data_IF_867805282463
#
_entry.id   IF_867805282463
#
_cell.length_a   1.000
_cell.length_b   1.000
_cell.length_c   1.000
_cell.angle_alpha   90.00
_cell.angle_beta   90.00
_cell.angle_gamma   90.00
#
_symmetry.space_group_name_H-M   'P 1'
#
loop_
_entity.id
_entity.type
_entity.pdbx_description
1 polymer ?
#
# COMPACT_ATOMS: atom_id res chain seq x y z
N UNK A 1 13.70 -24.89 2.30
CA UNK A 1 14.11 -23.98 3.60
C UNK A 1 15.96 -23.96 3.28
N UNK A 2 16.40 -22.40 3.20
CA UNK A 2 17.74 -22.18 3.04
C UNK A 2 18.39 -21.97 4.36
N UNK A 3 19.12 -22.91 4.51
CA UNK A 3 19.98 -22.47 5.95
C UNK A 3 21.12 -21.49 5.51
N UNK A 4 21.35 -20.43 6.42
CA UNK A 4 22.12 -19.13 6.26
C UNK A 4 22.61 -19.21 7.49
N UNK A 5 24.42 -19.78 7.15
CA UNK A 5 25.54 -20.02 8.57
C UNK A 5 26.22 -18.43 8.28
N UNK A 6 26.14 -17.63 8.96
CA UNK A 6 27.15 -16.30 9.21
C UNK A 6 27.55 -16.56 10.59
N UNK A 7 28.89 -15.77 10.41
CA UNK A 7 29.55 -15.11 11.78
C UNK A 7 28.75 -14.23 13.00
N UNK A 8 28.56 -13.93 14.24
CA UNK A 8 28.33 -12.99 14.99
C UNK A 8 29.19 -12.08 14.97
N UNK A 9 28.33 -10.85 15.01
CA UNK A 9 28.76 -9.91 15.45
C UNK A 9 28.70 -9.06 17.03
N UNK A 10 29.39 -8.45 17.65
CA UNK A 10 28.98 -7.89 19.09
C UNK A 10 27.60 -7.28 18.59
N UNK A 11 26.50 -7.44 19.86
CA UNK A 11 25.33 -6.57 19.64
C UNK A 11 24.17 -8.04 20.10
N UNK A 12 22.87 -7.06 19.96
CA UNK A 12 21.50 -8.39 20.31
C UNK A 12 21.13 -9.35 19.06
N UNK A 13 21.12 -10.41 18.74
CA UNK A 13 21.05 -11.41 18.38
C UNK A 13 20.08 -11.03 17.19
N UNK A 14 18.94 -10.46 17.58
CA UNK A 14 17.50 -10.24 16.75
C UNK A 14 18.25 -8.89 15.73
N UNK A 15 19.14 -8.20 16.05
CA UNK A 15 19.59 -7.21 15.11
C UNK A 15 20.79 -7.47 14.01
N UNK A 16 21.97 -8.16 14.82
CA UNK A 16 22.60 -8.84 13.91
C UNK A 16 22.40 -10.00 13.06
N UNK A 17 21.71 -10.47 13.00
CA UNK A 17 21.09 -11.35 12.67
C UNK A 17 20.44 -11.22 11.29
N UNK A 18 19.66 -9.98 11.35
CA UNK A 18 18.70 -9.00 10.89
C UNK A 18 20.14 -8.05 9.28
N UNK A 19 20.69 -7.69 10.28
CA UNK A 19 21.97 -7.05 9.47
C UNK A 19 22.67 -7.81 8.36
N UNK A 20 23.34 -8.62 9.05
CA UNK A 20 23.85 -10.20 8.52
C UNK A 20 23.39 -10.70 7.21
N UNK A 21 22.38 -11.30 7.43
CA UNK A 21 21.20 -12.14 6.76
C UNK A 21 20.58 -10.83 5.83
N UNK A 22 20.16 -9.63 5.83
CA UNK A 22 19.49 -8.77 5.12
C UNK A 22 17.55 -9.20 5.00
N UNK A 23 17.75 -9.83 5.88
CA UNK A 23 15.95 -10.10 6.63
C UNK A 23 15.66 -8.77 7.40
N UNK A 24 14.04 -9.05 6.88
CA UNK A 24 13.63 -8.09 7.82
C UNK A 24 13.57 -8.64 9.75
N UNK A 25 13.97 -7.42 10.35
CA UNK A 25 13.85 -7.94 11.62
C UNK A 25 12.87 -8.43 12.58
N UNK A 26 11.51 -8.12 12.08
CA UNK A 26 10.81 -8.62 12.25
C UNK A 26 10.59 -10.24 11.90
N UNK A 27 10.89 -10.59 10.37
CA UNK A 27 11.02 -12.35 10.41
C UNK A 27 11.99 -13.04 10.96
N UNK A 28 13.35 -12.15 11.43
CA UNK A 28 13.95 -12.85 12.38
C UNK A 28 14.15 -13.07 13.79
N UNK A 29 13.15 -12.09 14.25
CA UNK A 29 12.20 -12.59 15.77
C UNK A 29 11.20 -13.93 15.31
N UNK A 30 11.23 -13.77 14.36
CA UNK A 30 9.53 -15.11 14.07
C UNK A 30 10.49 -16.41 14.04
N UNK A 31 11.44 -15.91 13.69
CA UNK A 31 12.77 -16.98 13.12
C UNK A 31 13.34 -17.87 14.67
N UNK A 32 13.61 -16.91 15.31
CA UNK A 32 14.06 -16.65 16.49
C UNK A 32 13.21 -17.83 17.73
N UNK A 33 11.78 -17.34 17.58
CA UNK A 33 11.04 -17.28 18.13
C UNK A 33 10.16 -19.38 17.82
N UNK A 34 10.61 -19.39 17.21
CA UNK A 34 10.20 -20.27 16.38
C UNK A 34 11.44 -21.88 16.33
N UNK A 35 12.38 -21.35 17.44
CA UNK A 35 13.90 -21.81 17.14
C UNK A 35 14.63 -22.49 16.27
N UNK A 36 14.38 -21.43 14.91
CA UNK A 36 14.97 -21.90 13.69
C UNK A 36 16.40 -20.91 14.00
N UNK A 37 16.97 -20.17 14.70
CA UNK A 37 17.99 -19.16 14.63
C UNK A 37 18.54 -20.20 15.92
N UNK A 38 19.83 -20.61 15.58
CA UNK A 38 20.84 -21.40 16.69
C UNK A 38 22.00 -20.48 16.78
N UNK A 39 22.68 -20.18 17.82
CA UNK A 39 23.60 -19.97 18.01
C UNK A 39 24.70 -20.44 18.44
N UNK A 40 25.92 -21.04 17.84
CA UNK A 40 26.47 -22.04 18.47
C UNK A 40 25.99 -23.20 18.65
N UNK A 41 24.81 -24.11 17.53
CA UNK A 41 24.00 -24.81 18.10
C UNK A 41 22.51 -24.63 18.89
N UNK A 42 22.88 -23.71 19.79
CA UNK A 42 22.02 -23.41 20.73
C UNK A 42 20.77 -22.62 19.97
N UNK A 43 19.85 -22.78 21.04
CA UNK A 43 19.05 -21.88 20.79
C UNK A 43 18.78 -20.69 21.77
N UNK A 44 18.93 -19.43 21.65
CA UNK A 44 19.10 -18.28 22.32
C UNK A 44 17.28 -17.41 22.30
N UNK A 45 17.22 -16.59 23.06
CA UNK A 45 16.32 -15.08 22.85
C UNK A 45 16.78 -14.22 22.21
N UNK A 46 15.34 -13.36 21.63
CA UNK A 46 16.24 -12.32 20.61
C UNK A 46 16.92 -11.54 20.98
N UNK A 47 17.01 -11.03 22.39
CA UNK A 47 17.51 -10.10 23.23
C UNK A 47 19.12 -10.63 23.77
N UNK A 48 19.53 -12.22 22.91
CA UNK A 48 20.66 -12.52 23.35
C UNK A 48 22.09 -11.46 23.07
N UNK A 49 22.95 -11.62 23.90
CA UNK A 49 23.98 -10.68 23.38
C UNK A 49 25.23 -11.17 22.73
N UNK A 50 25.45 -11.66 21.31
CA UNK A 50 26.52 -11.94 21.12
C UNK A 50 27.76 -11.11 20.95
N UNK A 51 29.04 -11.74 21.42
CA UNK A 51 30.17 -11.23 21.69
C UNK A 51 31.49 -11.09 20.38
N UNK A 52 30.64 -11.83 19.18
CA UNK A 52 31.42 -11.66 18.24
C UNK A 52 32.14 -13.00 17.79
N UNK A 53 32.41 -13.85 16.68
CA UNK A 53 33.15 -15.24 15.89
C UNK A 53 31.82 -16.45 16.53
N UNK A 54 30.70 -16.15 17.22
CA UNK A 54 30.06 -17.16 17.32
C UNK A 54 29.25 -17.83 15.92
N UNK A 55 29.42 -18.83 15.37
CA UNK A 55 28.66 -19.41 14.84
C UNK A 55 26.86 -19.41 14.52
N UNK A 56 26.66 -18.45 13.90
CA UNK A 56 25.69 -18.02 13.96
C UNK A 56 24.40 -19.01 12.75
N UNK A 57 23.41 -19.90 12.83
CA UNK A 57 22.85 -21.02 11.92
C UNK A 57 21.60 -20.51 11.47
N UNK A 58 20.89 -19.85 10.45
CA UNK A 58 19.64 -19.40 10.34
C UNK A 58 18.70 -20.23 9.72
N UNK A 59 18.35 -20.90 9.38
CA UNK A 59 16.80 -21.96 9.02
C UNK A 59 15.65 -21.11 9.03
N UNK A 60 15.72 -20.08 7.96
CA UNK A 60 14.72 -19.66 7.32
C UNK A 60 13.78 -20.38 6.42
N UNK A 61 12.75 -21.07 7.02
CA UNK A 61 11.64 -20.65 5.77
C UNK A 61 11.71 -19.10 5.47
N UNK A 62 11.86 -19.19 3.89
CA UNK A 62 12.11 -18.24 3.24
C UNK A 62 10.05 -18.22 2.84
N UNK A 63 9.62 -16.19 3.12
CA UNK A 63 8.28 -16.25 3.56
C UNK A 63 7.69 -16.98 2.16
N UNK A 64 6.61 -18.14 2.41
CA UNK A 64 5.75 -18.92 1.96
C UNK A 64 5.47 -17.87 0.88
N UNK A 65 5.86 -18.22 -0.35
CA UNK A 65 5.27 -17.45 -1.97
C UNK A 65 3.29 -17.17 -1.44
N UNK A 66 3.06 -16.29 -2.41
CA UNK A 66 1.38 -15.93 -2.40
C UNK A 66 1.26 -17.18 -3.22
N UNK A 67 -0.04 -18.13 -2.88
CA UNK A 67 -0.48 -18.48 -3.30
C UNK A 67 -1.32 -18.21 -4.78
N UNK A 68 -1.56 -18.57 -5.70
CA UNK A 68 -2.53 -18.29 -6.37
C UNK A 68 -4.30 -18.67 -5.99
N UNK A 69 -5.20 -17.93 -6.27
CA UNK A 69 -6.42 -17.79 -5.84
C UNK A 69 -7.45 -17.65 -6.71
N UNK A 70 -8.21 -18.35 -7.06
CA UNK A 70 -8.90 -18.27 -8.05
C UNK A 70 -10.35 -16.65 -7.89
N UNK A 71 -10.48 -16.34 -8.86
CA UNK A 71 -11.99 -15.47 -8.77
C UNK A 71 -11.21 -13.88 -8.95
N UNK A 72 -10.60 -14.28 -10.42
CA UNK A 72 -9.98 -12.78 -10.62
C UNK A 72 -9.93 -11.29 -10.03
N UNK A 73 -9.82 -10.11 -10.84
CA UNK A 73 -9.81 -8.76 -11.03
C UNK A 73 -10.35 -7.89 -12.32
N UNK A 74 -11.34 -7.14 -12.55
CA UNK A 74 -11.55 -6.31 -13.42
C UNK A 74 -10.64 -5.79 -13.99
N UNK A 75 -10.06 -6.27 -15.16
CA UNK A 75 -8.98 -6.03 -16.21
C UNK A 75 -9.71 -4.52 -17.04
N UNK A 76 -8.91 -3.72 -17.06
CA UNK A 76 -9.45 -1.91 -17.84
C UNK A 76 -8.42 -2.18 -18.89
N UNK A 77 -6.98 -2.42 -18.74
CA UNK A 77 -6.15 -2.54 -19.79
C UNK A 77 -5.38 -3.63 -19.47
N UNK A 78 -4.78 -4.33 -21.22
CA UNK A 78 -3.69 -5.42 -20.68
C UNK A 78 -3.22 -5.47 -22.41
N UNK A 79 -1.79 -5.66 -22.08
CA UNK A 79 -1.02 -5.92 -22.86
C UNK A 79 0.13 -6.96 -23.01
N UNK A 80 1.05 -7.23 -23.52
CA UNK A 80 2.53 -7.96 -23.30
C UNK A 80 3.03 -7.79 -21.85
N UNK A 81 3.07 -6.02 -21.84
CA UNK A 81 4.09 -5.81 -20.84
C UNK A 81 3.65 -4.97 -19.28
N UNK A 82 2.15 -4.85 -19.05
CA UNK A 82 1.20 -4.51 -18.30
C UNK A 82 -0.08 -4.60 -18.29
N UNK A 83 -0.68 -4.62 -17.42
CA UNK A 83 -1.93 -4.44 -17.35
C UNK A 83 -2.65 -3.20 -15.73
N UNK A 84 -3.74 -3.36 -16.23
CA UNK A 84 -4.59 -1.89 -15.33
C UNK A 84 -5.75 -2.50 -15.16
N UNK A 85 -5.57 -2.74 -13.48
CA UNK A 85 -7.06 -3.35 -12.76
C UNK A 85 -7.45 -2.57 -12.00
N UNK A 86 -9.02 -2.81 -11.77
CA UNK A 86 -9.92 -1.96 -10.55
C UNK A 86 -9.73 -2.89 -10.15
N UNK A 87 -8.93 -2.64 -8.84
CA UNK A 87 -8.68 -3.22 -7.69
C UNK A 87 -10.50 -3.10 -6.41
N UNK A 88 -11.17 -3.89 -6.35
CA UNK A 88 -12.11 -3.63 -5.29
C UNK A 88 -11.75 -3.51 -3.76
N UNK A 89 -12.61 -2.86 -3.01
CA UNK A 89 -12.72 -2.44 -1.68
C UNK A 89 -12.98 -3.64 -0.93
N UNK A 90 -12.00 -3.27 0.28
CA UNK A 90 -11.59 -4.73 0.99
C UNK A 90 -10.60 -5.43 0.94
N UNK A 91 -10.08 -5.49 -0.31
CA UNK A 91 -8.95 -6.36 -0.31
C UNK A 91 -7.58 -5.79 -0.24
N UNK A 92 -6.65 -6.05 0.04
CA UNK A 92 -5.52 -5.90 0.59
C UNK A 92 -4.47 -5.84 -0.81
N UNK A 93 -3.84 -5.28 -1.67
CA UNK A 93 -2.91 -5.36 -2.51
C UNK A 93 -1.65 -6.62 -2.58
N UNK A 94 -1.04 -6.60 -1.12
CA UNK A 94 -0.16 -7.87 -1.33
C UNK A 94 0.47 -7.88 -0.06
N UNK A 95 0.15 -9.41 0.14
CA UNK A 95 0.47 -10.69 1.37
C UNK A 95 1.04 -9.52 2.65
N UNK A 96 0.58 -9.67 3.60
CA UNK A 96 1.18 -9.34 5.02
C UNK A 96 1.62 -10.00 6.00
N UNK A 97 2.19 -9.85 6.83
CA UNK A 97 2.42 -10.84 7.96
C UNK A 97 0.96 -10.91 8.80
N UNK A 98 -0.12 -10.32 8.63
CA UNK A 98 -0.90 -10.51 9.36
C UNK A 98 -1.88 -11.15 8.32
N UNK A 99 -2.35 -11.30 7.23
CA UNK A 99 -2.86 -11.42 6.20
C UNK A 99 -1.94 -12.21 4.65
N UNK A 100 -2.13 -13.71 4.58
CA UNK A 100 -1.35 -14.05 3.53
C UNK A 100 -2.08 -14.47 2.25
N UNK A 101 -3.23 -14.25 2.17
CA UNK A 101 -4.40 -14.82 1.09
C UNK A 101 -5.63 -13.91 1.06
N UNK A 102 -6.40 -13.26 -0.12
CA UNK A 102 -7.45 -13.33 -0.27
C UNK A 102 -6.50 -11.27 -0.93
N UNK A 103 -5.66 -11.33 -1.31
CA UNK A 103 -4.74 -10.19 -2.12
C UNK A 103 -4.92 -9.93 -3.34
N UNK A 104 -4.76 -8.93 -3.71
CA UNK A 104 -4.35 -8.47 -5.59
C UNK A 104 -3.74 -9.45 -5.69
N UNK A 105 -2.82 -9.94 -5.29
CA UNK A 105 -1.59 -10.24 -5.48
C UNK A 105 -2.01 -12.12 -5.98
N UNK A 106 -2.69 -12.16 -4.63
CA UNK A 106 -3.21 -13.87 -4.83
C UNK A 106 -3.92 -13.88 -6.15
N UNK A 107 -5.02 -13.15 -6.50
CA UNK A 107 -5.80 -13.09 -7.33
C UNK A 107 -5.31 -12.58 -9.14
N UNK A 108 -4.49 -11.97 -8.58
CA UNK A 108 -3.22 -11.90 -10.27
C UNK A 108 -2.60 -13.06 -10.15
N UNK A 109 -1.91 -13.73 -9.14
CA UNK A 109 -1.37 -15.07 -9.54
C UNK A 109 -2.24 -16.43 -10.21
N UNK A 110 -3.78 -16.02 -9.55
CA UNK A 110 -4.75 -17.24 -10.17
C UNK A 110 -5.37 -16.67 -11.52
N UNK A 111 -4.87 -15.23 -12.39
CA UNK A 111 -5.19 -15.64 -13.79
C UNK A 111 -4.31 -15.71 -14.60
N UNK A 112 -3.29 -16.41 -13.61
CA UNK A 112 -2.13 -17.11 -15.04
C UNK A 112 -1.60 -16.10 -16.07
N UNK A 113 -1.10 -14.94 -15.58
CA UNK A 113 -0.60 -13.55 -16.01
C UNK A 113 0.80 -13.63 -15.54
N UNK A 114 1.82 -13.37 -16.53
CA UNK A 114 3.32 -13.26 -16.30
C UNK A 114 3.02 -11.89 -14.99
N UNK A 115 4.56 -12.25 -14.28
CA UNK A 115 4.30 -11.20 -13.22
C UNK A 115 5.75 -10.88 -13.05
N UNK A 116 6.18 -9.91 -13.08
CA UNK A 116 7.37 -9.37 -12.65
C UNK A 116 7.81 -9.84 -11.28
N UNK A 117 9.35 -9.94 -11.18
CA UNK A 117 10.01 -10.85 -9.87
C UNK A 117 10.08 -9.43 -9.06
N UNK A 118 10.63 -8.02 -10.05
CA UNK A 118 11.06 -7.21 -9.13
C UNK A 118 10.90 -6.70 -7.86
N UNK A 119 9.22 -6.34 -7.52
CA UNK A 119 9.01 -6.26 -6.49
C UNK A 119 9.35 -7.08 -5.14
N UNK A 120 9.88 -8.43 -5.33
CA UNK A 120 10.61 -9.54 -4.17
C UNK A 120 8.71 -10.40 -4.14
N UNK A 121 9.03 -11.83 -3.58
CA UNK A 121 8.09 -13.00 -3.37
C UNK A 121 6.45 -12.34 -3.29
N UNK A 122 6.90 -11.34 -2.15
CA UNK A 122 5.22 -10.89 -2.03
C UNK A 122 4.54 -9.98 -2.45
N UNK A 123 5.50 -9.30 -3.64
CA UNK A 123 4.76 -8.46 -4.58
C UNK A 123 5.27 -8.59 -5.91
N UNK A 124 4.64 -9.57 -6.65
CA UNK A 124 5.13 -10.01 -7.99
C UNK A 124 4.01 -8.94 -8.52
N UNK A 125 4.81 -8.30 -9.81
CA UNK A 125 4.08 -7.33 -10.92
C UNK A 125 4.00 -5.60 -9.89
N UNK A 126 3.99 -5.50 -8.60
CA UNK A 126 3.36 -4.38 -7.72
C UNK A 126 4.15 -3.08 -7.68
N UNK A 127 4.05 -2.27 -8.49
CA UNK A 127 4.89 -0.86 -8.63
C UNK A 127 4.03 0.27 -7.58
N UNK A 128 3.11 0.15 -7.58
CA UNK A 128 2.45 0.91 -6.07
C UNK A 128 1.05 -0.03 -5.71
N UNK A 129 0.70 0.54 -4.58
CA UNK A 129 -0.28 0.19 -3.96
C UNK A 129 -1.95 1.44 -3.20
N UNK A 130 -2.81 0.57 -3.23
CA UNK A 130 -4.24 1.17 -2.73
C UNK A 130 -4.29 0.66 -0.93
N UNK A 131 -4.75 1.30 -0.09
CA UNK A 131 -5.04 0.87 1.03
C UNK A 131 -6.55 -0.42 0.63
N UNK A 132 -6.55 -0.97 1.89
CA UNK A 132 -7.32 -2.01 1.88
C UNK A 132 -8.94 -1.60 1.45
N UNK A 133 -9.35 -0.66 2.34
CA UNK A 133 -10.63 -0.09 1.76
C UNK A 133 -11.22 0.98 0.87
N UNK A 134 -9.89 0.90 0.01
CA UNK A 134 -9.52 2.12 -1.29
C UNK A 134 -10.15 0.87 -2.54
N UNK A 135 -10.69 1.16 -3.41
CA UNK A 135 -11.16 0.70 -4.44
C UNK A 135 -10.47 1.35 -5.63
N UNK A 136 -10.60 1.00 -7.23
CA UNK A 136 -10.29 1.59 -8.67
C UNK A 136 -8.26 1.24 -9.03
N UNK A 137 -8.31 2.41 -9.66
CA UNK A 137 -7.30 1.66 -11.06
C UNK A 137 -5.73 1.12 -9.90
N UNK A 138 -5.63 0.24 -10.50
CA UNK A 138 -3.89 0.36 -10.57
C UNK A 138 -2.93 -0.78 -11.42
N UNK A 139 -1.77 -0.29 -12.16
CA UNK A 139 -0.72 -0.58 -12.85
C UNK A 139 -0.29 -1.70 -12.40
N UNK A 140 0.06 -2.60 -13.01
CA UNK A 140 1.21 -3.85 -12.46
C UNK A 140 1.72 -4.33 -13.86
N UNK A 141 3.06 -5.09 -13.76
CA UNK A 141 3.69 -4.80 -14.69
C UNK A 141 4.21 -6.54 -14.38
N UNK A 142 3.91 -6.71 -15.85
CA UNK A 142 4.23 -8.06 -16.32
C UNK A 142 6.09 -8.59 -16.53
N UNK A 143 6.17 -7.76 -16.93
CA UNK A 143 7.70 -8.00 -17.27
C UNK A 143 8.76 -7.15 -15.92
N UNK A 144 10.20 -7.81 -16.22
CA UNK A 144 11.39 -6.71 -14.94
C UNK A 144 11.41 -5.94 -15.76
N UNK A 145 11.49 -5.36 -16.96
CA UNK A 145 11.64 -4.01 -17.32
C UNK A 145 10.66 -3.20 -17.29
N UNK A 146 9.66 -3.29 -17.49
CA UNK A 146 8.35 -2.66 -17.59
C UNK A 146 8.13 -2.21 -16.19
N UNK A 147 8.67 -3.66 -14.79
CA UNK A 147 8.68 -2.88 -13.86
C UNK A 147 9.63 -1.80 -12.97
N UNK A 148 10.84 -2.13 -13.67
CA UNK A 148 11.59 -1.00 -13.02
C UNK A 148 11.45 0.36 -13.98
N UNK A 149 10.84 0.46 -14.86
CA UNK A 149 10.27 1.81 -16.05
C UNK A 149 9.19 2.25 -14.87
N UNK A 150 8.27 1.99 -14.76
CA UNK A 150 7.15 2.72 -14.34
C UNK A 150 7.58 2.72 -12.87
N UNK A 151 8.33 2.31 -12.15
CA UNK A 151 8.56 2.63 -10.66
C UNK A 151 9.55 4.18 -10.61
N UNK A 152 10.54 4.02 -11.94
CA UNK A 152 11.00 5.09 -12.49
C UNK A 152 10.07 6.32 -12.77
N UNK A 153 9.04 5.92 -13.30
CA UNK A 153 8.01 7.11 -14.08
C UNK A 153 7.54 7.88 -12.32
N UNK A 154 6.76 6.43 -11.61
CA UNK A 154 6.41 6.98 -10.00
C UNK A 154 6.73 7.72 -9.43
N UNK A 155 8.25 7.55 -9.18
CA UNK A 155 9.47 8.33 -8.09
C UNK A 155 9.46 10.06 -8.88
N UNK A 156 9.77 9.54 -10.59
CA UNK A 156 9.48 10.86 -11.31
C UNK A 156 8.52 11.67 -11.10
N UNK A 157 7.30 11.21 -10.45
CA UNK A 157 6.01 11.95 -10.69
C UNK A 157 5.13 11.87 -12.23
N UNK A 158 6.02 11.07 -12.92
CA UNK A 158 5.14 10.97 -14.50
C UNK A 158 3.94 9.94 -14.31
N UNK A 159 3.58 9.12 -12.83
CA UNK A 159 2.40 8.43 -13.22
C UNK A 159 1.37 9.39 -12.50
N UNK A 160 0.28 9.67 -13.42
CA UNK A 160 -0.81 10.51 -12.60
C UNK A 160 -2.00 9.58 -11.81
N UNK A 161 -2.40 10.00 -10.61
CA UNK A 161 -3.15 9.56 -10.22
C UNK A 161 -4.43 9.90 -9.53
N UNK A 162 -5.07 10.02 -10.08
CA UNK A 162 -6.47 11.02 -9.28
C UNK A 162 -7.63 9.96 -8.09
N UNK A 163 -8.21 10.53 -7.41
CA UNK A 163 -9.01 10.06 -6.58
C UNK A 163 -10.08 10.70 -5.85
N UNK A 164 -11.38 9.99 -6.35
CA UNK A 164 -11.88 11.11 -5.06
C UNK A 164 -12.16 10.93 -3.74
N UNK A 165 -12.62 11.37 -2.87
CA UNK A 165 -13.06 11.18 -1.64
C UNK A 165 -13.81 12.25 -1.14
N UNK A 166 -14.97 11.64 -0.42
CA UNK A 166 -16.06 12.33 0.07
C UNK A 166 -15.48 12.95 1.77
N UNK A 167 -15.13 14.28 2.08
CA UNK A 167 -14.62 14.48 3.37
C UNK A 167 -16.04 15.17 3.75
N UNK A 168 -15.77 15.42 5.29
CA UNK A 168 -16.14 15.81 6.91
C UNK A 168 -15.98 17.11 6.75
N UNK A 169 -17.35 18.15 6.73
CA UNK A 169 -17.32 19.96 6.08
C UNK A 169 -17.24 20.09 5.20
N UNK A 170 -17.65 21.56 5.27
CA UNK A 170 -17.23 22.54 4.10
C UNK A 170 -16.05 23.00 3.83
N UNK A 171 -15.29 22.37 2.64
CA UNK A 171 -13.98 23.00 2.10
C UNK A 171 -14.14 24.38 1.58
N UNK A 172 -14.02 25.25 2.26
CA UNK A 172 -13.76 26.43 1.71
C UNK A 172 -13.17 27.30 0.20
N UNK A 173 -11.70 26.68 0.54
CA UNK A 173 -11.09 27.19 -1.03
C UNK A 173 -11.12 25.74 -2.00
N UNK A 174 -11.02 26.69 -3.05
CA UNK A 174 -11.58 25.83 -4.33
C UNK A 174 -10.06 24.72 -4.25
N UNK A 175 -9.15 24.92 -4.54
CA UNK A 175 -7.99 24.04 -4.40
C UNK A 175 -6.57 24.30 -3.09
N UNK A 176 -6.20 23.51 -2.81
CA UNK A 176 -5.28 23.20 -1.54
C UNK A 176 -4.27 22.28 -1.71
N UNK A 177 -3.13 22.30 -1.48
CA UNK A 177 -2.38 21.48 -1.07
C UNK A 177 -1.62 21.00 0.32
N UNK A 178 -1.58 19.89 0.56
CA UNK A 178 -0.67 19.52 2.11
C UNK A 178 0.27 18.76 1.48
N UNK A 179 1.68 19.47 1.86
CA UNK A 179 2.82 19.49 1.52
C UNK A 179 3.04 19.01 3.47
N UNK A 180 2.88 17.57 3.68
CA UNK A 180 3.02 17.35 5.26
C UNK A 180 3.53 15.76 5.30
N UNK A 181 5.07 15.97 6.23
CA UNK A 181 5.53 14.55 5.76
C UNK A 181 5.01 13.47 7.13
N UNK A 182 4.76 12.00 6.40
CA UNK A 182 4.01 11.10 7.13
C UNK A 182 4.66 10.04 8.05
N UNK A 183 4.43 9.87 9.08
CA UNK A 183 5.30 8.73 9.37
C UNK A 183 4.26 7.74 10.68
N UNK A 184 4.72 6.37 10.90
CA UNK A 184 3.93 5.36 11.76
C UNK A 184 4.32 6.31 13.20
N UNK A 185 2.92 6.45 13.60
CA UNK A 185 3.09 6.54 15.50
C UNK A 185 1.98 5.32 16.17
N UNK A 186 2.46 5.10 17.29
CA UNK A 186 1.34 4.70 17.70
C UNK A 186 0.62 3.30 16.99
N UNK A 187 0.98 2.49 16.17
CA UNK A 187 0.42 1.51 15.13
C UNK A 187 -0.45 2.55 13.70
N UNK A 188 -0.24 3.36 14.07
CA UNK A 188 -1.20 4.43 12.96
C UNK A 188 -0.28 5.23 12.20
N UNK A 189 -0.54 5.87 10.84
CA UNK A 189 -0.22 6.89 10.41
C UNK A 189 -0.70 8.01 10.57
N UNK A 190 0.64 9.12 10.96
CA UNK A 190 0.03 10.42 11.43
C UNK A 190 1.13 11.17 10.27
N UNK A 191 0.58 13.04 10.41
CA UNK A 191 1.74 13.49 10.00
C UNK A 191 2.40 13.77 11.35
N UNK A 192 3.65 14.06 10.31
CA UNK A 192 4.85 14.15 11.93
C UNK A 192 6.21 14.67 11.26
N UNK A 193 6.51 16.19 11.68
CA UNK A 193 7.22 17.22 11.68
C UNK A 193 8.43 17.27 12.60
N UNK A 194 9.75 16.77 12.55
CA UNK A 194 10.59 16.86 11.26
C UNK A 194 10.70 14.90 10.82
N UNK A 195 10.19 14.36 11.62
CA UNK A 195 10.76 12.88 11.50
C UNK A 195 10.24 12.07 10.66
N UNK A 196 8.91 12.45 9.91
CA UNK A 196 8.33 12.08 8.88
C UNK A 196 8.86 11.84 7.47
N UNK A 197 8.38 11.09 6.53
CA UNK A 197 8.91 10.93 5.12
C UNK A 197 8.31 11.55 4.41
N UNK A 198 8.40 12.54 3.73
CA UNK A 198 8.08 13.84 2.34
C UNK A 198 7.28 13.39 1.74
N UNK A 199 5.94 13.96 1.87
CA UNK A 199 4.84 13.35 1.53
C UNK A 199 4.00 14.91 1.09
N UNK A 200 3.17 14.92 -0.20
CA UNK A 200 2.78 15.90 -0.89
C UNK A 200 1.36 15.57 -1.50
N UNK A 201 -0.24 16.22 -1.10
CA UNK A 201 -1.04 15.98 -2.03
C UNK A 201 -1.76 17.23 -2.36
N UNK A 202 -2.26 17.42 -3.85
CA UNK A 202 -2.67 18.60 -4.27
C UNK A 202 -4.14 17.84 -4.16
N UNK A 203 -5.57 18.72 -3.55
CA UNK A 203 -6.56 19.06 -3.79
C UNK A 203 -7.42 19.86 -4.60
N UNK A 204 -8.35 19.58 -5.32
CA UNK A 204 -9.54 20.30 -5.87
C UNK A 204 -10.91 20.24 -5.73
N UNK A 205 -11.95 20.51 -5.17
CA UNK A 205 -12.94 20.47 -4.68
C UNK A 205 -13.66 20.26 -6.10
N UNK A 206 -14.53 19.08 -6.10
CA UNK A 206 -15.24 18.60 -7.12
C UNK A 206 -16.85 19.17 -7.09
N UNK A 207 -17.09 19.16 -6.18
CA UNK A 207 -18.30 19.41 -5.47
C UNK A 207 -18.78 19.96 -3.86
N UNK A 208 -19.49 20.79 -3.86
CA UNK A 208 -19.64 21.31 -2.24
C UNK A 208 -21.31 20.70 -2.38
N UNK A 209 -21.44 20.31 -1.13
CA UNK A 209 -23.11 19.26 -0.85
C UNK A 209 -22.80 19.87 1.05
N UNK A 210 -24.39 19.60 1.96
CA UNK A 210 -24.40 20.21 2.76
C UNK A 210 -23.47 19.26 4.32
N UNK A 211 -23.17 19.68 4.69
CA UNK A 211 -21.75 19.45 5.81
C UNK A 211 -20.77 18.56 5.13
N UNK A 212 -20.71 18.36 4.01
CA UNK A 212 -19.72 17.34 3.29
C UNK A 212 -19.27 17.96 2.50
N UNK A 213 -17.97 17.72 1.59
CA UNK A 213 -17.46 18.06 0.24
C UNK A 213 -16.57 17.26 -0.36
N UNK A 214 -17.23 16.63 -1.76
CA UNK A 214 -16.20 16.06 -2.53
C UNK A 214 -14.91 16.34 -3.34
N UNK A 215 -13.99 15.48 -3.03
CA UNK A 215 -12.64 16.37 -3.44
C UNK A 215 -12.01 15.76 -4.48
N UNK A 216 -11.18 15.70 -5.56
CA UNK A 216 -10.54 15.62 -6.50
C UNK A 216 -8.59 15.60 -5.73
N UNK A 217 -8.47 14.24 -5.29
CA UNK A 217 -6.95 14.02 -4.77
C UNK A 217 -6.12 13.58 -5.81
N UNK A 218 -4.84 14.81 -5.85
CA UNK A 218 -3.58 14.25 -6.83
C UNK A 218 -2.60 13.90 -5.80
N UNK A 219 -2.33 12.81 -5.44
CA UNK A 219 -0.89 12.75 -4.73
C UNK A 219 0.36 12.52 -5.40
N UNK A 220 0.97 13.37 -4.78
CA UNK A 220 2.94 13.49 -5.83
C UNK A 220 3.65 12.48 -5.01
N UNK A 221 3.42 11.96 -4.16
CA UNK A 221 4.26 10.76 -3.52
C UNK A 221 2.82 9.60 -3.22
N UNK A 222 3.73 8.41 -2.46
CA UNK A 222 3.10 7.37 -2.49
C UNK A 222 3.42 7.05 -0.90
N UNK A 223 2.83 7.55 0.35
CA UNK A 223 3.31 7.10 1.28
C UNK A 223 1.40 5.87 1.70
N UNK A 224 1.80 5.40 3.12
CA UNK A 224 0.54 4.67 3.43
C UNK A 224 -0.14 5.56 4.16
N UNK A 225 -1.52 5.08 3.22
CA UNK A 225 -2.61 6.11 4.27
C UNK A 225 -2.56 7.68 3.70
N UNK A 226 -1.58 8.41 2.97
CA UNK A 226 -1.33 9.21 3.12
C UNK A 226 -2.80 10.44 3.11
N UNK A 227 -3.27 10.15 1.88
CA UNK A 227 -4.06 11.07 1.26
C UNK A 227 -5.33 11.27 2.61
N UNK A 228 -5.18 10.12 3.20
CA UNK A 228 -6.22 9.96 4.30
C UNK A 228 -5.90 10.33 5.87
N UNK A 229 -4.53 10.84 6.02
CA UNK A 229 -3.76 11.06 6.93
C UNK A 229 -3.88 12.68 6.70
N UNK A 230 -3.43 13.01 5.34
CA UNK A 230 -3.62 14.72 4.93
C UNK A 230 -4.87 15.20 5.57
N UNK A 231 -5.92 14.75 4.72
CA UNK A 231 -7.52 15.33 5.31
C UNK A 231 -7.66 15.29 6.99
N UNK A 232 -7.20 14.21 7.01
CA UNK A 232 -8.01 14.15 8.95
C UNK A 232 -6.80 15.19 9.75
N UNK A 233 -5.51 15.65 9.14
CA UNK A 233 -4.70 16.54 9.69
C UNK A 233 -5.32 18.04 9.77
N UNK A 234 -6.06 18.10 8.47
CA UNK A 234 -6.64 19.68 8.39
C UNK A 234 -8.14 19.42 8.49
N UNK A 235 -8.60 18.82 9.34
CA UNK A 235 -10.01 19.12 10.25
C UNK A 235 -10.98 18.22 9.11
N UNK A 236 -10.23 17.89 8.12
CA UNK A 236 -11.36 17.39 6.91
C UNK A 236 -11.34 15.78 7.02
N UNK A 237 -11.71 15.08 7.57
CA UNK A 237 -11.36 13.42 7.47
C UNK A 237 -12.44 12.69 6.44
N UNK A 238 -11.89 11.85 5.61
CA UNK A 238 -12.62 11.34 4.60
C UNK A 238 -14.08 9.96 5.44
N UNK A 239 -15.03 10.15 5.29
CA UNK A 239 -16.23 9.74 5.59
C UNK A 239 -15.92 8.29 5.48
N UNK A 240 -16.42 7.07 6.04
CA UNK A 240 -16.39 5.89 6.62
C UNK A 240 -15.05 5.48 6.46
N UNK A 241 -13.84 6.57 7.62
CA UNK A 241 -12.80 6.34 7.44
C UNK A 241 -12.54 6.28 8.84
N UNK A 242 -13.01 5.10 9.87
CA UNK A 242 -13.03 5.20 11.09
C UNK A 242 -11.82 5.12 11.83
N UNK A 243 -10.69 4.75 10.81
CA UNK A 243 -9.17 5.20 11.46
C UNK A 243 -8.45 6.56 11.47
N UNK A 244 -9.51 7.46 10.84
CA UNK A 244 -8.87 8.69 10.74
C UNK A 244 -10.21 9.66 11.09
N UNK A 245 -11.31 9.61 11.87
CA UNK A 245 -12.00 10.50 12.61
C UNK A 245 -13.12 10.39 11.64
N UNK A 246 -13.09 9.45 10.15
CA UNK A 246 -14.66 9.88 9.31
C UNK A 246 -15.62 9.20 9.68
N UNK A 247 -15.70 8.36 10.66
CA UNK A 247 -16.85 7.67 10.76
C UNK A 247 -17.90 8.34 12.16
N UNK A 248 -19.04 8.26 12.36
CA UNK A 248 -19.70 8.71 12.92
C UNK A 248 -21.33 8.76 12.37
N UNK A 249 -21.92 9.67 12.69
CA UNK A 249 -23.72 9.97 12.24
C UNK A 249 -23.41 9.81 10.77
N UNK A 250 -22.69 10.89 9.84
CA UNK A 250 -22.31 11.19 8.77
C UNK A 250 -22.27 10.05 8.19
N UNK A 251 -21.56 9.39 7.97
CA UNK A 251 -21.12 7.86 7.51
C UNK A 251 -21.69 6.78 7.34
N UNK A 252 -22.78 6.81 8.53
CA UNK A 252 -23.94 6.18 9.01
C UNK A 252 -25.27 6.41 8.04
N UNK A 253 -25.04 7.67 8.23
CA UNK A 253 -26.77 8.40 6.98
C UNK A 253 -25.97 8.36 5.50
N UNK A 254 -24.92 8.25 5.23
CA UNK A 254 -24.92 7.91 3.75
C UNK A 254 -24.29 6.60 3.41
N UNK A 255 -24.56 5.53 4.74
CA UNK A 255 -24.33 4.03 4.13
C UNK A 255 -22.83 3.25 3.95
N UNK A 256 -21.87 4.31 4.76
CA UNK A 256 -20.30 4.20 4.31
C UNK A 256 -20.13 3.71 5.16
N UNK A 257 -19.45 1.91 4.83
CA UNK A 257 -18.87 1.22 5.64
C UNK A 257 -17.24 1.35 5.81
N UNK A 258 -17.21 2.05 4.78
CA UNK A 258 -15.63 1.77 4.11
C UNK A 258 -14.94 3.32 3.93
N UNK A 259 -13.78 4.45 3.86
CA UNK A 259 -13.29 5.04 3.17
C UNK A 259 -14.30 5.58 2.06
N UNK A 260 -14.93 7.03 1.94
CA UNK A 260 -15.15 7.07 0.40
C UNK A 260 -13.33 7.59 -0.49
N UNK A 261 -12.90 6.59 -0.80
CA UNK A 261 -11.67 6.39 -1.76
C UNK A 261 -11.88 5.92 -2.39
N UNK A 262 -11.72 6.29 -3.51
CA UNK A 262 -11.82 5.81 -4.91
C UNK A 262 -10.28 6.38 -6.00
N UNK A 263 -9.96 5.49 -6.23
CA UNK A 263 -8.72 5.85 -7.60
C UNK A 263 -9.11 5.95 -8.72
N UNK A 264 -10.08 6.67 -9.01
CA UNK A 264 -10.91 7.21 -10.72
C UNK A 264 -10.08 7.09 -11.43
N UNK A 265 -9.04 7.75 -11.50
CA UNK A 265 -8.56 7.81 -12.86
C UNK A 265 -7.13 7.17 -12.67
N UNK A 266 -6.45 7.15 -13.72
CA UNK A 266 -4.94 6.74 -13.84
C UNK A 266 -4.37 6.98 -14.94
N UNK A 267 -3.06 7.58 -15.63
CA UNK A 267 -2.59 8.11 -17.10
C UNK A 267 -0.89 7.93 -16.49
N UNK A 268 -0.08 7.45 -17.58
CA UNK A 268 0.92 7.18 -17.87
C UNK A 268 1.60 7.41 -19.05
N UNK A 269 2.61 7.54 -19.79
CA UNK A 269 2.72 7.10 -20.90
C UNK A 269 3.40 5.92 -20.68
N UNK A 270 3.11 4.91 -21.56
CA UNK A 270 3.14 3.40 -21.78
C UNK A 270 5.24 3.23 -21.60
N UNK A 271 5.78 2.40 -20.71
CA UNK A 271 7.16 2.71 -20.74
C UNK A 271 7.87 2.16 -21.80
N UNK A 272 6.97 0.92 -23.02
CA UNK A 272 7.76 0.30 -23.80
C UNK A 272 7.25 0.97 -25.25
N UNK A 273 6.11 1.35 -25.63
CA UNK A 273 5.83 2.13 -26.67
C UNK A 273 5.50 3.44 -26.61
N UNK A 274 5.44 4.13 -25.59
CA UNK A 274 5.29 5.74 -25.36
C UNK A 274 4.18 6.17 -25.48
N UNK A 275 3.17 5.49 -26.10
CA UNK A 275 1.84 6.09 -25.93
C UNK A 275 1.08 6.31 -24.90
N UNK A 276 0.19 7.20 -24.80
CA UNK A 276 -0.55 7.75 -23.88
C UNK A 276 -1.40 6.78 -23.31
N UNK A 277 -1.64 5.87 -21.83
CA UNK A 277 -2.56 5.77 -21.35
C UNK A 277 -2.68 6.20 -20.35
N UNK A 278 -4.67 6.46 -20.58
CA UNK A 278 -5.49 7.09 -19.83
C UNK A 278 -6.81 6.35 -19.52
N UNK A 279 -7.23 5.89 -18.30
CA UNK A 279 -8.32 5.09 -18.15
C UNK A 279 -8.70 5.80 -16.95
N UNK A 280 -10.30 5.78 -17.18
CA UNK A 280 -11.17 6.37 -16.00
C UNK A 280 -11.79 4.98 -15.42
N UNK A 281 -12.13 4.74 -14.21
CA UNK A 281 -12.81 3.99 -13.18
C UNK A 281 -14.07 4.43 -12.69
N UNK A 282 -15.38 4.15 -12.76
CA UNK A 282 -17.06 4.63 -12.13
C UNK A 282 -16.53 4.37 -11.18
N UNK A 283 -17.44 5.85 -10.17
CA UNK A 283 -17.49 4.94 -8.55
C UNK A 283 -18.07 3.32 -8.67
N UNK A 284 -17.45 3.02 -7.64
CA UNK A 284 -18.89 1.34 -7.25
C UNK A 284 -19.87 2.10 -6.53
N UNK A 285 -20.99 0.58 -6.71
CA UNK A 285 -22.22 1.35 -6.31
C UNK A 285 -22.20 1.59 -5.14
N UNK A 286 -21.59 1.39 -3.95
CA UNK A 286 -21.85 1.96 -2.73
C UNK A 286 -21.79 2.75 -2.08
N UNK A 287 -20.19 3.42 -3.01
CA UNK A 287 -19.80 4.85 -3.15
C UNK A 287 -20.99 6.03 -4.14
N UNK A 288 -21.18 5.42 -5.12
CA UNK A 288 -22.19 6.37 -5.82
C UNK A 288 -23.33 6.26 -4.94
N UNK A 289 -24.07 5.12 -4.31
CA UNK A 289 -25.08 5.56 -3.66
C UNK A 289 -24.85 6.63 -2.34
N UNK A 290 -23.54 6.56 -2.04
CA UNK A 290 -23.43 7.20 -0.94
C UNK A 290 -23.52 9.07 -1.30
N UNK A 291 -22.58 8.95 -2.55
CA UNK A 291 -22.63 10.47 -3.01
C UNK A 291 -24.27 11.10 -3.56
N UNK A 292 -24.95 10.21 -4.05
CA UNK A 292 -26.13 11.03 -4.46
C UNK A 292 -27.23 11.00 -2.98
N UNK A 293 -27.00 10.37 -1.86
CA UNK A 293 -27.46 10.50 -0.67
C UNK A 293 -26.93 11.32 -0.31
N UNK A 294 -25.40 12.22 -0.66
CA UNK A 294 -25.32 13.28 0.21
C UNK A 294 -26.05 14.61 -1.03
N UNK A 295 -26.33 14.42 -1.97
CA UNK A 295 -26.86 15.47 -2.78
C UNK A 295 -28.41 15.83 -2.68
N UNK A 296 -29.19 14.90 -1.80
CA UNK A 296 -30.46 14.76 -1.52
C UNK A 296 -31.37 14.07 -2.10
#
# INVERSE_FOLDING_TARGET
>A
MTAIEVEGRPGRLDAVVAEVTGLPRADVQRAIAAGTVLVDGIVRSKSHRLRGGERIRVDVAGPEAPRAEPGGVPVRYQDDHLLVVAKPAGMVTHPTAARRGGTLVNRLLGMDVPLSSVGGPDRPGIVHRLDAGTSGLMVVAKDDRTHRALSKRLEARRVERRYLALVRGEVADASFTVDAPVARMGGRMAVRRPSGRQAETSFEVAERLEGVTLLEARPRTGRTHQIRVHLAAIGHPILGDRSYGGGGDDARRLGLDRPFLHAFRLSFDHPVTGERVDLEEPLPEDLAGALEAARG
#
